data_IF_671772407910
#
_entry.id   IF_671772407910
#
_cell.length_a   1.000
_cell.length_b   1.000
_cell.length_c   1.000
_cell.angle_alpha   90.00
_cell.angle_beta   90.00
_cell.angle_gamma   90.00
#
_symmetry.space_group_name_H-M   'P 1'
#
loop_
_entity.id
_entity.type
_entity.pdbx_description
1 polymer ?
#
# COMPACT_ATOMS: atom_id res chain seq x y z
N UNK A 1 -30.59 -25.58 -39.05
CA UNK A 1 -29.27 -25.05 -39.63
C UNK A 1 -29.00 -24.45 -38.47
N UNK A 2 -28.32 -24.84 -37.50
CA UNK A 2 -27.32 -24.49 -36.14
C UNK A 2 -26.45 -23.46 -36.57
N UNK A 3 -26.41 -21.99 -35.80
CA UNK A 3 -25.79 -20.77 -36.22
C UNK A 3 -24.06 -20.86 -35.22
N UNK A 4 -23.30 -22.01 -36.35
CA UNK A 4 -22.05 -21.98 -35.62
C UNK A 4 -21.56 -20.32 -36.23
N UNK A 5 -21.54 -19.45 -36.24
CA UNK A 5 -20.91 -18.33 -36.38
C UNK A 5 -21.26 -17.44 -34.76
N UNK A 6 -22.29 -17.85 -34.57
CA UNK A 6 -22.67 -16.99 -33.42
C UNK A 6 -22.25 -17.69 -32.11
N UNK A 7 -21.43 -18.89 -32.22
CA UNK A 7 -20.60 -19.69 -31.08
C UNK A 7 -19.08 -18.99 -31.12
N UNK A 8 -18.55 -18.61 -32.38
CA UNK A 8 -17.51 -18.35 -32.17
C UNK A 8 -17.02 -16.96 -31.90
N UNK A 9 -17.63 -16.57 -32.21
CA UNK A 9 -18.13 -14.92 -31.76
C UNK A 9 -18.16 -14.69 -30.19
N UNK A 10 -19.15 -15.68 -29.50
CA UNK A 10 -19.13 -15.77 -27.72
C UNK A 10 -17.71 -16.17 -27.39
N UNK A 11 -17.14 -17.51 -27.73
CA UNK A 11 -16.09 -18.15 -27.51
C UNK A 11 -14.80 -17.08 -27.19
N UNK A 12 -14.85 -16.00 -28.50
CA UNK A 12 -13.59 -15.19 -28.33
C UNK A 12 -13.61 -14.17 -27.55
N UNK A 13 -15.67 -13.45 -27.34
CA UNK A 13 -15.41 -12.71 -26.20
C UNK A 13 -14.71 -13.33 -24.48
N UNK A 14 -15.43 -14.50 -24.10
CA UNK A 14 -14.76 -14.88 -23.18
C UNK A 14 -13.13 -15.06 -22.84
N UNK A 15 -12.80 -15.69 -23.69
CA UNK A 15 -11.24 -15.61 -24.07
C UNK A 15 -11.21 -13.94 -23.26
N UNK A 16 -11.25 -12.85 -24.19
CA UNK A 16 -10.73 -11.45 -24.26
C UNK A 16 -11.25 -11.49 -22.68
N UNK A 17 -12.31 -11.40 -21.57
CA UNK A 17 -12.23 -11.28 -20.25
C UNK A 17 -11.29 -11.94 -19.46
N UNK A 18 -11.22 -13.30 -19.93
CA UNK A 18 -9.63 -13.63 -18.78
C UNK A 18 -8.46 -13.40 -18.92
N UNK A 19 -7.96 -12.63 -20.22
CA UNK A 19 -6.95 -11.62 -20.19
C UNK A 19 -7.06 -10.83 -19.31
N UNK A 20 -8.37 -9.73 -19.68
CA UNK A 20 -8.07 -8.73 -18.41
C UNK A 20 -7.92 -9.01 -17.25
N UNK A 21 -8.86 -10.16 -16.68
CA UNK A 21 -8.44 -10.27 -14.82
C UNK A 21 -7.24 -11.14 -14.66
N UNK A 22 -6.52 -11.28 -15.86
CA UNK A 22 -4.95 -12.08 -15.57
C UNK A 22 -4.20 -10.89 -15.13
N UNK A 23 -4.16 -9.32 -15.72
CA UNK A 23 -3.46 -8.26 -15.63
C UNK A 23 -3.88 -7.62 -14.03
N UNK A 24 -4.66 -8.61 -13.25
CA UNK A 24 -4.24 -7.67 -11.40
C UNK A 24 -4.26 -9.16 -10.65
N UNK A 25 -3.31 -9.61 -11.13
CA UNK A 25 -1.96 -10.80 -10.27
C UNK A 25 -1.02 -9.22 -10.21
N UNK A 26 -0.45 -9.26 -8.95
CA UNK A 26 0.62 -8.53 -8.19
C UNK A 26 2.03 -9.15 -8.95
N UNK A 27 2.75 -8.42 -9.11
CA UNK A 27 3.90 -9.42 -9.70
C UNK A 27 4.00 -10.25 -8.60
N UNK A 28 4.79 -11.60 -9.01
CA UNK A 28 4.97 -12.64 -7.71
C UNK A 28 6.22 -11.98 -7.36
N UNK A 29 6.12 -11.61 -5.83
CA UNK A 29 7.82 -10.89 -5.44
C UNK A 29 8.59 -11.52 -5.82
N UNK A 30 9.80 -11.41 -6.03
CA UNK A 30 10.75 -12.44 -6.11
C UNK A 30 11.18 -12.44 -4.65
N UNK A 31 11.64 -13.37 -4.16
CA UNK A 31 11.90 -13.97 -2.77
C UNK A 31 13.38 -13.42 -2.78
N UNK A 32 14.03 -12.43 -2.54
CA UNK A 32 15.47 -11.96 -2.36
C UNK A 32 15.87 -12.54 -1.49
N UNK A 33 15.39 -13.83 -0.51
CA UNK A 33 16.72 -14.77 0.26
C UNK A 33 17.84 -15.34 -0.70
N UNK A 34 17.47 -15.57 -1.86
CA UNK A 34 18.45 -15.96 -3.10
C UNK A 34 19.95 -14.72 -3.10
N UNK A 35 19.71 -13.60 -2.28
CA UNK A 35 20.59 -12.65 -2.44
C UNK A 35 21.46 -12.67 -1.38
N UNK A 36 22.94 -11.95 -1.15
CA UNK A 36 23.66 -12.23 -0.03
C UNK A 36 23.00 -10.51 0.66
N UNK A 37 23.72 -11.02 2.02
CA UNK A 37 23.44 -10.32 2.77
C UNK A 37 23.20 -8.00 2.86
N UNK A 38 24.43 -8.31 2.31
CA UNK A 38 25.01 -6.94 2.28
C UNK A 38 23.35 -6.61 0.80
N UNK A 39 23.32 -7.21 -0.47
CA UNK A 39 22.66 -6.65 -1.20
C UNK A 39 21.01 -6.61 -0.49
N UNK A 40 20.67 -7.53 -0.04
CA UNK A 40 19.67 -7.62 0.74
C UNK A 40 18.99 -6.26 1.65
N UNK A 41 20.12 -6.12 1.84
CA UNK A 41 20.20 -4.74 2.93
C UNK A 41 19.72 -3.24 1.98
N UNK A 42 20.68 -3.02 0.82
CA UNK A 42 20.68 -2.34 -0.26
C UNK A 42 19.53 -1.97 -0.93
N UNK A 43 18.83 -3.09 -1.16
CA UNK A 43 17.42 -3.40 -1.47
C UNK A 43 16.47 -2.48 -0.97
N UNK A 44 16.71 -3.16 0.62
CA UNK A 44 15.07 -2.80 1.33
C UNK A 44 15.48 -1.34 1.64
N UNK A 45 16.79 -0.71 1.87
CA UNK A 45 17.34 1.10 1.93
C UNK A 45 16.32 1.62 0.60
N UNK A 46 16.70 1.29 -0.32
CA UNK A 46 16.68 1.69 -1.84
C UNK A 46 15.12 2.01 -2.12
N UNK A 47 14.36 0.98 -1.74
CA UNK A 47 12.79 0.51 -1.54
C UNK A 47 12.08 1.13 -0.76
N UNK A 48 12.79 1.48 0.71
CA UNK A 48 12.52 2.48 1.49
C UNK A 48 12.51 4.09 1.09
N UNK A 49 13.60 4.09 0.33
CA UNK A 49 13.52 5.65 -0.35
C UNK A 49 12.53 5.93 -1.09
N UNK A 50 12.20 4.83 -2.18
CA UNK A 50 11.52 5.41 -3.45
C UNK A 50 9.96 4.98 -2.35
N UNK A 51 9.79 4.21 -1.78
CA UNK A 51 8.60 4.47 -1.11
C UNK A 51 8.15 5.84 -0.32
N UNK A 52 9.27 6.19 0.59
CA UNK A 52 9.53 7.56 1.06
C UNK A 52 9.21 8.77 0.50
N UNK A 53 9.75 9.01 -1.39
CA UNK A 53 10.02 9.93 -2.09
C UNK A 53 7.90 9.58 -2.76
N UNK A 54 7.53 8.51 -3.17
CA UNK A 54 5.98 8.33 -3.31
C UNK A 54 5.05 8.44 -2.61
N UNK A 55 5.29 8.54 -1.32
CA UNK A 55 4.52 9.45 -0.37
C UNK A 55 4.46 10.72 -0.28
N UNK A 56 5.69 11.18 -0.34
CA UNK A 56 6.19 12.39 -0.18
C UNK A 56 5.07 13.38 -1.56
N UNK A 57 5.35 12.98 -2.53
CA UNK A 57 5.25 13.14 -3.60
C UNK A 57 3.80 13.53 -3.80
N UNK A 58 3.08 12.35 -2.77
CA UNK A 58 1.32 11.99 -3.07
C UNK A 58 0.75 13.12 -2.31
N UNK A 59 1.56 13.50 -1.15
CA UNK A 59 1.12 14.63 0.44
C UNK A 59 1.46 15.55 -0.33
N UNK A 60 2.48 16.33 -1.85
CA UNK A 60 2.60 17.29 -2.17
C UNK A 60 1.39 17.50 -3.31
N UNK A 61 0.63 16.93 -3.42
CA UNK A 61 -0.55 16.85 -4.53
C UNK A 61 -1.55 17.49 -4.04
N UNK A 62 -1.40 17.53 -2.86
CA UNK A 62 -2.88 18.24 -1.95
C UNK A 62 -4.05 17.65 -2.13
N UNK A 63 -4.42 16.41 -2.48
CA UNK A 63 -5.55 15.88 -3.15
C UNK A 63 -6.16 15.00 -1.50
N UNK A 64 -5.29 15.05 -0.51
CA UNK A 64 -5.57 13.79 0.37
C UNK A 64 -6.56 14.51 1.28
N UNK A 65 -7.34 13.33 1.75
CA UNK A 65 -8.02 13.25 3.08
C UNK A 65 -7.12 13.44 4.50
N UNK A 66 -7.67 14.22 5.61
CA UNK A 66 -7.06 13.93 6.81
C UNK A 66 -6.99 12.83 7.42
N UNK A 67 -7.54 11.87 7.08
CA UNK A 67 -7.60 10.79 7.65
C UNK A 67 -6.08 9.60 6.77
N UNK A 68 -6.38 10.36 5.07
CA UNK A 68 -5.05 9.62 4.19
C UNK A 68 -3.76 10.03 4.76
N UNK A 69 -3.36 11.69 4.79
CA UNK A 69 -2.70 12.25 5.64
C UNK A 69 -1.91 11.73 6.67
N UNK A 70 -2.99 11.36 7.86
CA UNK A 70 -3.08 10.50 8.94
C UNK A 70 -1.95 9.07 8.80
N UNK A 71 -2.42 8.59 7.82
CA UNK A 71 -2.13 7.31 7.64
C UNK A 71 -1.08 6.97 7.12
N UNK A 72 -0.62 8.03 6.17
CA UNK A 72 0.94 7.70 5.38
C UNK A 72 1.73 8.17 6.26
N UNK A 73 1.14 9.46 7.09
CA UNK A 73 2.47 9.87 7.84
C UNK A 73 2.62 9.06 9.36
N UNK A 74 1.20 8.07 9.69
CA UNK A 74 2.16 6.87 10.83
C UNK A 74 2.89 5.85 9.77
N UNK A 75 2.68 5.49 8.25
CA UNK A 75 3.22 4.70 7.77
C UNK A 75 4.67 5.02 7.63
N UNK A 76 4.99 6.76 7.67
CA UNK A 76 6.41 6.55 7.11
C UNK A 76 7.07 6.80 8.35
N UNK A 77 6.58 7.39 9.65
CA UNK A 77 7.07 7.08 11.10
C UNK A 77 7.36 5.20 10.90
N UNK A 78 6.79 4.91 10.81
CA UNK A 78 6.75 3.22 11.15
C UNK A 78 7.68 2.60 10.43
N UNK A 79 8.16 3.05 9.12
CA UNK A 79 8.83 2.66 7.90
C UNK A 79 10.23 2.95 8.24
N UNK A 80 10.35 4.03 8.65
CA UNK A 80 11.61 4.49 8.95
C UNK A 80 12.03 3.82 10.72
N UNK A 81 11.23 3.72 11.30
CA UNK A 81 11.56 2.81 13.08
C UNK A 81 12.13 1.47 12.31
N UNK A 82 11.78 0.90 11.46
CA UNK A 82 11.66 -0.54 11.01
C UNK A 82 13.14 -0.76 10.05
N UNK A 83 13.42 0.15 9.31
CA UNK A 83 14.57 0.66 8.43
C UNK A 83 15.49 0.58 9.58
N UNK A 84 15.98 1.58 10.45
CA UNK A 84 16.41 1.78 11.64
C UNK A 84 16.97 0.74 12.02
N UNK A 85 16.05 -0.16 12.93
CA UNK A 85 16.29 -1.61 13.36
C UNK A 85 16.87 -2.61 12.93
N UNK A 86 16.60 -2.73 11.34
CA UNK A 86 16.80 -3.67 10.82
C UNK A 86 18.67 -3.01 10.29
N UNK A 87 18.77 -1.84 10.18
CA UNK A 87 20.23 -1.46 9.92
C UNK A 87 21.00 -1.70 11.29
N UNK A 88 20.40 -1.09 12.40
CA UNK A 88 21.48 -1.26 13.80
C UNK A 88 21.57 -2.74 14.19
N UNK A 89 20.37 -3.60 14.15
CA UNK A 89 20.72 -5.22 14.87
C UNK A 89 20.30 -5.88 13.47
N UNK A 90 21.03 -6.15 12.15
CA UNK A 90 20.57 -6.54 11.15
C UNK A 90 20.50 -8.17 11.48
N UNK A 91 19.21 -8.60 10.78
CA UNK A 91 18.65 -9.95 11.28
C UNK A 91 17.61 -10.60 9.78
N UNK A 92 17.75 -11.47 9.59
CA UNK A 92 16.55 -12.04 8.32
C UNK A 92 14.91 -11.38 8.96
N UNK A 93 14.83 -11.07 10.26
CA UNK A 93 13.75 -11.01 10.83
C UNK A 93 13.50 -9.33 10.57
N UNK A 94 14.18 -8.86 11.25
CA UNK A 94 14.27 -7.31 10.95
C UNK A 94 14.33 -6.71 9.76
N UNK A 95 14.59 -7.53 8.70
CA UNK A 95 14.51 -7.45 6.93
C UNK A 95 13.14 -7.29 6.74
N UNK A 96 12.84 -8.43 6.88
CA UNK A 96 11.08 -9.01 6.53
C UNK A 96 10.56 -8.24 7.21
N UNK A 97 10.78 -6.84 9.03
CA UNK A 97 9.72 -6.49 9.28
C UNK A 97 10.02 -5.26 8.60
N UNK A 98 11.55 -4.57 8.10
CA UNK A 98 11.33 -3.54 7.30
C UNK A 98 10.54 -3.73 5.30
N UNK A 99 10.62 -5.21 5.23
CA UNK A 99 10.02 -5.49 4.02
C UNK A 99 8.63 -5.11 4.30
N UNK A 100 7.91 -5.44 5.37
CA UNK A 100 6.74 -5.48 5.41
C UNK A 100 6.21 -3.69 5.87
N UNK A 101 7.28 -3.13 5.98
CA UNK A 101 6.84 -1.40 6.43
C UNK A 101 7.18 -0.88 4.94
N UNK A 102 8.04 -1.34 3.82
CA UNK A 102 8.05 -1.07 3.21
C UNK A 102 6.32 -0.75 2.04
N UNK A 103 6.19 -2.26 2.36
CA UNK A 103 4.84 -2.44 1.56
C UNK A 103 3.52 -1.99 1.73
N UNK A 104 3.83 -1.25 3.77
CA UNK A 104 2.61 -0.48 3.87
C UNK A 104 2.52 0.74 3.46
N UNK A 105 4.12 1.29 3.68
CA UNK A 105 4.11 2.61 3.28
C UNK A 105 3.53 2.59 1.48
N UNK A 106 3.90 1.70 0.51
CA UNK A 106 3.40 1.60 -0.97
C UNK A 106 1.82 1.66 -0.93
N UNK A 107 1.56 0.65 -0.15
CA UNK A 107 -0.12 0.32 0.07
C UNK A 107 -1.10 1.90 1.01
N UNK A 108 -0.36 2.96 1.49
CA UNK A 108 -0.28 4.27 1.57
C UNK A 108 -0.97 5.15 0.77
N UNK A 109 0.17 5.33 -0.11
CA UNK A 109 0.36 6.13 -1.23
C UNK A 109 0.09 5.52 -2.38
N UNK A 110 -0.85 4.45 -2.59
CA UNK A 110 -1.55 3.87 -3.55
C UNK A 110 -3.67 3.95 -2.94
N UNK A 111 -3.52 4.50 -1.90
CA UNK A 111 -4.90 4.98 -1.40
C UNK A 111 -5.29 6.24 -2.65
N UNK A 112 -6.96 5.40 -3.03
CA UNK A 112 -7.70 6.34 -3.66
C UNK A 112 -7.88 7.49 -3.75
N UNK A 113 -7.71 8.70 -4.50
CA UNK A 113 -8.29 10.23 -4.05
C UNK A 113 -9.38 10.09 -3.50
N UNK A 114 -10.02 10.54 -2.04
CA UNK A 114 -11.33 10.95 -2.29
C UNK A 114 -12.45 11.45 -3.14
N UNK A 115 -12.02 12.33 -4.03
CA UNK A 115 -12.93 12.67 -5.31
C UNK A 115 -13.37 11.69 -5.63
N UNK A 116 -12.58 10.39 -6.15
CA UNK A 116 -12.42 9.40 -6.94
C UNK A 116 -13.98 8.34 -5.97
N UNK A 117 -14.49 8.62 -5.18
CA UNK A 117 -14.80 7.50 -4.44
C UNK A 117 -16.46 8.42 -3.86
N UNK A 118 -17.38 8.51 -4.79
CA UNK A 118 -18.65 9.48 -4.34
C UNK A 118 -19.54 8.67 -2.86
N UNK A 119 -19.20 9.36 -1.84
CA UNK A 119 -20.46 8.74 -0.65
C UNK A 119 -19.46 8.07 -0.06
N UNK A 120 -18.35 7.35 0.07
CA UNK A 120 -18.06 6.63 1.40
C UNK A 120 -16.36 7.28 1.45
N UNK A 121 -15.76 6.96 2.87
CA UNK A 121 -14.51 7.30 2.88
C UNK A 121 -13.65 6.31 2.12
N UNK A 122 -12.35 6.77 1.67
CA UNK A 122 -11.70 5.70 1.37
C UNK A 122 -11.08 4.26 2.73
N UNK A 123 -10.82 3.26 1.71
CA UNK A 123 -10.06 2.25 2.91
C UNK A 123 -8.97 2.75 3.78
N UNK A 124 -8.75 2.64 4.72
CA UNK A 124 -7.81 2.70 5.29
C UNK A 124 -6.47 1.78 4.99
N UNK A 125 -5.44 2.48 4.76
CA UNK A 125 -4.29 1.49 4.46
C UNK A 125 -3.00 1.01 5.80
N UNK A 126 -4.13 1.42 6.95
CA UNK A 126 -3.31 1.05 8.26
C UNK A 126 -4.14 -0.37 8.56
N UNK A 127 -3.49 -1.33 8.97
CA UNK A 127 -4.70 -2.49 9.34
C UNK A 127 -5.35 -1.87 10.79
N UNK A 128 -6.22 -2.73 10.94
CA UNK A 128 -7.03 -2.40 12.50
C UNK A 128 -6.53 -2.98 13.30
N UNK A 129 -6.00 -1.69 14.27
CA UNK A 129 -5.99 -1.93 15.63
C UNK A 129 -4.06 -1.35 15.28
N UNK A 130 -3.48 -1.39 14.67
CA UNK A 130 -1.83 -0.57 14.05
C UNK A 130 -1.53 -0.02 15.10
N UNK A 131 -0.51 -0.15 15.70
CA UNK A 131 -0.11 0.50 16.57
C UNK A 131 0.98 1.10 16.51
N UNK A 132 1.40 1.95 15.80
CA UNK A 132 2.42 2.91 15.28
C UNK A 132 3.68 2.97 16.28
N UNK A 133 4.80 3.22 15.81
CA UNK A 133 6.05 3.40 16.88
C UNK A 133 5.60 3.85 18.35
N UNK A 134 4.74 5.30 17.98
CA UNK A 134 4.42 6.54 18.62
C UNK A 134 3.17 6.32 19.50
N UNK A 135 1.97 5.13 19.50
CA UNK A 135 1.00 5.45 19.72
C UNK A 135 1.07 4.86 21.31
N UNK A 136 2.34 4.65 22.01
CA UNK A 136 2.84 4.74 23.02
C UNK A 136 2.94 5.83 23.92
N UNK A 137 3.02 7.03 23.21
CA UNK A 137 3.59 8.16 23.40
C UNK A 137 1.99 9.31 23.60
N UNK A 138 1.10 9.05 23.40
CA UNK A 138 -0.09 9.48 23.34
C UNK A 138 -0.78 10.33 22.40
N UNK A 139 -0.22 10.55 21.02
CA UNK A 139 -0.81 10.97 19.82
C UNK A 139 -2.34 10.67 19.46
N UNK A 140 -3.02 12.01 19.18
CA UNK A 140 -4.55 11.68 18.97
C UNK A 140 -4.76 11.18 17.49
N UNK A 141 -5.53 10.05 17.70
CA UNK A 141 -6.05 9.54 16.11
C UNK A 141 -6.96 10.85 15.75
N UNK A 142 -7.17 10.96 14.12
CA UNK A 142 -7.87 11.63 13.83
C UNK A 142 -9.38 11.30 14.35
N UNK A 143 -10.37 11.85 14.87
CA UNK A 143 -11.59 11.56 15.05
C UNK A 143 -12.15 11.42 13.50
N UNK A 144 -12.87 10.40 12.99
CA UNK A 144 -14.16 10.05 11.94
C UNK A 144 -14.81 11.20 12.01
N UNK A 145 -14.66 11.73 11.36
CA UNK A 145 -15.94 12.72 10.81
C UNK A 145 -17.91 12.16 10.86
N UNK A 146 -18.01 12.33 11.97
CA UNK A 146 -19.48 11.94 12.05
C UNK A 146 -20.14 12.60 11.40
N UNK A 147 -20.88 12.53 10.23
CA UNK A 147 -21.69 13.15 9.51
C UNK A 147 -22.99 14.21 10.32
N UNK A 148 -22.97 15.21 10.42
CA UNK A 148 -23.66 16.10 11.04
C UNK A 148 -24.79 15.66 10.44
N UNK A 149 -26.22 15.99 11.42
CA UNK A 149 -27.45 15.57 10.45
C UNK A 149 -28.10 16.80 10.11
N UNK A 150 -28.66 16.82 8.89
CA UNK A 150 -28.71 18.10 8.44
C UNK A 150 -30.33 18.60 9.28
N UNK A 151 -30.20 19.81 9.02
CA UNK A 151 -31.43 20.45 10.06
C UNK A 151 -32.23 21.12 8.79
#
# INVERSE_FOLDING_TARGET
>A
MTDITRHVRRGLLALSMAAALAGCHSTPRQDMSHLSAPAQDYLLITSYFMAEGGMVSRLQDGGLSGQQVYDMATALKYGKSMLLAALTKPSGRARRDGQRAVELMIACTNQPDPSTFPGGTPARCLPAGFVGPDAKKGQARPQSATPTPGR
#
